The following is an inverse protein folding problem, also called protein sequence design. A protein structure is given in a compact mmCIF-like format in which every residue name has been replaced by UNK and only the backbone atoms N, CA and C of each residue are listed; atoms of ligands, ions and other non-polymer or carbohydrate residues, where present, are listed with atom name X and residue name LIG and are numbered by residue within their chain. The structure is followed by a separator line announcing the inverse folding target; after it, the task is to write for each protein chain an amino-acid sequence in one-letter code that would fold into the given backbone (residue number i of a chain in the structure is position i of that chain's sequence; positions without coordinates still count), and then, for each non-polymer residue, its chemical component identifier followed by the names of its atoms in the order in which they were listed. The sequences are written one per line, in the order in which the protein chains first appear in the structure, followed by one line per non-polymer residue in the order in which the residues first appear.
data_IF_895762872579
#
_entry.id   IF_895762872579
#
_cell.length_a   1.000
_cell.length_b   1.000
_cell.length_c   1.000
_cell.angle_alpha   90.00
_cell.angle_beta   90.00
_cell.angle_gamma   90.00
#
_symmetry.space_group_name_H-M   'P 1'
#
loop_
_entity.id
_entity.type
_entity.pdbx_description
1 polymer ?
#
# COMPACT_ATOMS: atom_id res chain seq x y z
N UNK A 1 -4.62 0.84 10.01
CA UNK A 1 -3.02 0.97 9.89
C UNK A 1 -3.10 2.01 11.29
N UNK A 2 -2.00 2.49 12.04
CA UNK A 2 -2.12 3.90 12.64
C UNK A 2 -1.69 4.87 12.59
N UNK A 3 -0.76 5.01 11.59
CA UNK A 3 0.04 5.98 10.85
C UNK A 3 -0.08 6.58 9.48
N UNK A 4 0.20 7.55 8.65
CA UNK A 4 0.75 6.92 7.50
C UNK A 4 2.38 6.92 6.88
N UNK A 5 2.13 6.00 6.18
CA UNK A 5 3.52 5.28 5.97
C UNK A 5 4.11 5.49 4.45
N UNK A 6 5.17 5.82 3.65
CA UNK A 6 5.09 6.08 2.82
C UNK A 6 6.57 5.12 2.69
N UNK A 7 6.63 4.24 1.24
CA UNK A 7 7.45 3.92 1.08
C UNK A 7 7.81 4.00 -0.78
N UNK A 8 9.70 2.96 -0.47
CA UNK A 8 9.55 3.18 -2.26
C UNK A 8 10.55 2.04 -2.71
N UNK A 9 10.56 1.57 -3.81
CA UNK A 9 11.20 0.88 -4.76
C UNK A 9 11.72 1.01 -5.95
N UNK A 10 13.24 1.06 -6.06
CA UNK A 10 13.54 2.06 -7.04
C UNK A 10 12.65 3.51 -7.73
N UNK A 11 12.14 3.42 -8.86
CA UNK A 11 11.19 4.21 -9.52
C UNK A 11 9.89 4.68 -8.88
N UNK A 12 9.59 3.46 -8.00
CA UNK A 12 7.98 3.17 -7.38
C UNK A 12 8.34 3.93 -5.95
N UNK A 13 6.96 5.17 -6.07
CA UNK A 13 6.67 5.44 -4.66
C UNK A 13 5.25 4.88 -3.97
N UNK A 14 5.03 4.86 -2.95
CA UNK A 14 3.73 4.27 -2.42
C UNK A 14 3.65 4.96 -1.56
N UNK A 15 2.28 5.91 -0.95
CA UNK A 15 1.73 6.69 0.24
C UNK A 15 0.83 5.67 0.74
N UNK A 16 0.61 5.05 1.87
CA UNK A 16 -0.95 4.96 2.35
C UNK A 16 -0.95 5.70 3.27
N UNK A 17 -2.73 5.96 2.97
CA UNK A 17 -2.86 6.94 4.21
C UNK A 17 -4.16 6.32 4.85
N UNK A 18 -4.59 5.95 6.06
CA UNK A 18 -5.47 5.47 6.64
C UNK A 18 -6.76 6.16 6.53
N UNK A 19 -7.66 5.57 6.16
CA UNK A 19 -8.92 5.99 6.22
C UNK A 19 -9.77 5.57 7.50
N UNK A 20 -11.33 6.38 7.57
CA UNK A 20 -12.11 5.87 8.32
C UNK A 20 -12.54 4.55 8.63
N UNK A 21 -13.21 3.53 9.09
CA UNK A 21 -13.67 2.49 9.10
C UNK A 21 -14.81 1.99 8.29
N UNK A 22 -14.58 1.26 7.25
CA UNK A 22 -15.87 1.25 6.18
C UNK A 22 -15.38 2.28 4.98
N UNK A 23 -14.67 2.94 4.47
CA UNK A 23 -14.13 3.57 3.46
C UNK A 23 -13.60 2.08 2.26
N UNK A 24 -13.53 1.49 2.95
CA UNK A 24 -13.07 0.44 1.65
C UNK A 24 -11.73 0.90 1.37
N UNK A 25 -10.91 -0.30 0.85
CA UNK A 25 -9.81 -0.20 -0.05
C UNK A 25 -9.73 0.68 -1.60
N UNK A 26 -9.29 1.75 -1.82
CA UNK A 26 -9.06 2.51 -2.74
C UNK A 26 -7.67 2.56 -3.32
N UNK A 27 -7.36 1.57 -3.93
CA UNK A 27 -6.31 1.10 -4.91
C UNK A 27 -6.23 0.58 -5.92
N UNK A 28 -5.18 0.39 -6.91
CA UNK A 28 -5.68 -0.24 -8.43
C UNK A 28 -5.63 -1.76 -8.24
N UNK A 29 -6.16 -2.45 -8.88
CA UNK A 29 -6.26 -3.98 -9.23
C UNK A 29 -5.63 -5.06 -8.40
N UNK A 30 -4.25 -4.99 -8.90
CA UNK A 30 -2.95 -6.10 -8.60
C UNK A 30 -2.72 -5.70 -7.16
N UNK A 31 -2.12 -5.12 -6.79
CA UNK A 31 -1.71 -4.14 -5.30
C UNK A 31 -3.24 -5.01 -4.29
N UNK A 32 -4.58 -4.84 -4.90
CA UNK A 32 -5.45 -5.00 -4.09
C UNK A 32 -5.61 -5.88 -3.63
N UNK A 33 -5.62 -7.08 -4.52
CA UNK A 33 -5.21 -8.50 -3.69
C UNK A 33 -4.14 -8.54 -2.58
N UNK A 34 -2.87 -8.02 -2.78
CA UNK A 34 -1.86 -7.87 -1.47
C UNK A 34 -2.27 -7.48 -0.29
N UNK A 35 -3.51 -6.53 -0.18
CA UNK A 35 -3.60 -5.84 0.61
C UNK A 35 -4.90 -6.43 1.25
N UNK A 36 -5.74 -6.88 0.67
CA UNK A 36 -6.83 -7.60 1.06
C UNK A 36 -6.05 -9.18 1.88
N UNK A 37 -4.79 -9.26 1.40
CA UNK A 37 -4.39 -11.45 1.29
C UNK A 37 -3.44 -10.65 3.06
N UNK A 38 -3.00 -9.24 3.27
CA UNK A 38 -2.52 -8.27 4.35
C UNK A 38 -3.70 -8.17 5.36
N UNK A 39 -4.99 -8.52 5.23
CA UNK A 39 -6.28 -8.07 6.00
C UNK A 39 -6.08 -6.41 6.77
N UNK A 40 -5.68 -5.59 5.60
CA UNK A 40 -5.82 -4.49 5.36
C UNK A 40 -7.05 -3.84 4.79
N UNK A 41 -8.58 -3.63 5.48
CA UNK A 41 -9.98 -3.20 4.93
C UNK A 41 -9.78 -1.87 4.61
N UNK A 42 -9.60 -0.89 5.19
CA UNK A 42 -9.40 0.50 4.63
C UNK A 42 -8.56 1.42 4.67
N UNK A 43 -8.14 1.93 3.37
CA UNK A 43 -6.69 2.66 3.39
C UNK A 43 -6.68 2.99 2.01
N UNK A 44 -6.36 4.20 1.95
CA UNK A 44 -6.30 5.01 0.65
C UNK A 44 -4.69 4.29 0.18
N UNK A 45 -4.48 4.70 -1.33
CA UNK A 45 -3.20 4.48 -1.57
C UNK A 45 -2.76 5.50 -2.81
N UNK A 46 -1.32 6.15 -2.61
CA UNK A 46 -1.07 7.15 -3.48
C UNK A 46 0.29 6.75 -4.03
N UNK A 47 0.32 5.97 -5.45
CA UNK A 47 1.18 5.88 -5.87
C UNK A 47 1.86 6.56 -6.92
N UNK A 48 2.93 6.99 -6.85
CA UNK A 48 4.21 7.85 -8.40
C UNK A 48 5.07 6.83 -8.97
N UNK A 49 5.41 6.95 -10.13
CA UNK A 49 6.20 6.68 -10.70
C UNK A 49 6.00 5.76 -11.93
N UNK A 50 7.44 4.40 -12.25
CA UNK A 50 6.50 3.58 -13.13
C UNK A 50 6.19 2.81 -12.55
N UNK A 51 4.51 2.25 -12.35
CA UNK A 51 3.87 1.60 -11.99
C UNK A 51 3.22 0.37 -13.13
N UNK A 52 4.12 0.25 -14.28
CA UNK A 52 3.76 -0.36 -15.32
C UNK A 52 4.66 -1.74 -14.70
N UNK A 53 5.94 -1.70 -14.09
CA UNK A 53 7.00 -2.75 -13.37
C UNK A 53 6.25 -3.38 -12.30
N UNK A 54 4.94 -4.43 -12.73
CA UNK A 54 4.52 -5.14 -12.00
C UNK A 54 5.29 -5.93 -10.56
N UNK A 55 6.90 -6.05 -10.74
CA UNK A 55 7.39 -6.98 -9.51
C UNK A 55 7.96 -5.57 -8.32
N UNK A 56 8.09 -4.11 -9.45
CA UNK A 56 8.87 -2.96 -7.99
C UNK A 56 7.26 -2.53 -7.67
N UNK A 57 6.57 -2.58 -8.40
CA UNK A 57 5.18 -2.33 -7.70
C UNK A 57 4.60 -2.85 -6.57
N UNK A 58 4.47 -4.00 -6.76
CA UNK A 58 4.11 -5.36 -5.70
C UNK A 58 5.08 -5.62 -4.69
N UNK A 59 6.22 -5.02 -5.15
CA UNK A 59 7.24 -5.31 -4.01
C UNK A 59 7.28 -4.08 -2.97
N UNK A 60 6.64 -2.72 -3.35
CA UNK A 60 6.58 -1.84 -2.33
C UNK A 60 5.62 -1.78 -1.41
N UNK A 61 4.21 -2.25 -1.89
CA UNK A 61 2.85 -2.69 -1.28
C UNK A 61 3.43 -3.37 -0.12
N UNK A 62 3.99 -4.53 -0.54
CA UNK A 62 4.65 -5.79 0.91
C UNK A 62 5.45 -5.13 1.90
N UNK A 63 6.37 -3.79 1.50
CA UNK A 63 7.40 -3.45 2.57
C UNK A 63 6.38 -2.24 3.53
N UNK A 64 5.18 -1.72 2.62
CA UNK A 64 5.09 -0.92 3.10
C UNK A 64 3.71 -1.34 4.11
N UNK A 65 3.17 -2.55 4.02
CA UNK A 65 2.51 -3.25 4.69
C UNK A 65 2.82 -3.66 5.91
N UNK A 66 4.49 -4.17 5.65
CA UNK A 66 4.85 -4.83 6.82
C UNK A 66 5.37 -3.94 7.48
N UNK A 67 6.04 -2.32 6.79
CA UNK A 67 6.34 -1.35 8.00
C UNK A 67 5.08 -0.84 8.98
N UNK A 68 3.93 -1.35 8.16
CA UNK A 68 2.89 -0.76 9.06
C UNK A 68 2.50 -1.33 10.34
N UNK A 69 2.61 -3.00 10.19
CA UNK A 69 2.81 -3.76 11.47
C UNK A 69 3.73 -3.54 12.80
N UNK A 70 5.25 -3.47 11.87
CA UNK A 70 6.71 -2.35 12.69
C UNK A 70 5.90 -1.20 13.46
N UNK A 71 5.19 -0.42 12.77
CA UNK A 71 5.27 1.01 13.64
C UNK A 71 3.48 0.80 14.93
N UNK A 72 3.31 -0.80 14.99
CA UNK A 72 2.14 -0.86 16.17
C UNK A 72 2.85 -1.66 17.13
#
# INVERSE_FOLDING_TARGET
MPSKVTEKCGSVFVRMVPTPRGAGIVVVMVPKKVLQFAGIEDVFTFSRGSTKTLGNFVKVYKFVSIMCYCYL
#
